data_IF_870403996238
#
_entry.id   IF_870403996238
#
_cell.length_a   1.000
_cell.length_b   1.000
_cell.length_c   1.000
_cell.angle_alpha   90.00
_cell.angle_beta   90.00
_cell.angle_gamma   90.00
#
_symmetry.space_group_name_H-M   'P 1'
#
loop_
_entity.id
_entity.type
_entity.pdbx_description
1 polymer ?
#
# COMPACT_ATOMS: atom_id res chain seq x y z
N UNK A 1 -40.03 3.16 8.19
CA UNK A 1 -40.10 1.61 8.94
C UNK A 1 -39.52 0.38 8.27
N UNK A 2 -40.27 0.32 6.69
CA UNK A 2 -40.31 -1.03 5.90
C UNK A 2 -38.39 -0.60 5.45
N UNK A 3 -38.24 0.21 4.69
CA UNK A 3 -36.70 0.22 4.31
C UNK A 3 -35.82 -0.08 5.55
N UNK A 4 -35.94 0.45 6.89
CA UNK A 4 -34.61 0.06 8.02
C UNK A 4 -34.88 -1.53 8.47
N UNK A 5 -36.26 -2.06 8.20
CA UNK A 5 -36.14 -3.62 8.22
C UNK A 5 -35.84 -4.62 7.47
N UNK A 6 -35.80 -3.63 5.40
CA UNK A 6 -35.08 -4.32 4.97
C UNK A 6 -33.49 -3.96 4.83
N UNK A 7 -33.14 -3.14 5.24
CA UNK A 7 -31.64 -2.68 5.41
C UNK A 7 -31.01 -4.02 6.67
N UNK A 8 -31.68 -4.16 7.57
CA UNK A 8 -31.17 -4.91 8.72
C UNK A 8 -32.03 -6.61 8.37
N UNK A 9 -32.58 -7.01 7.45
CA UNK A 9 -32.61 -8.04 7.09
C UNK A 9 -31.51 -8.56 5.94
N UNK A 10 -31.11 -7.60 4.94
CA UNK A 10 -30.17 -7.76 4.26
C UNK A 10 -28.34 -7.23 4.74
N UNK A 11 -28.02 -8.01 5.60
CA UNK A 11 -26.60 -8.10 6.10
C UNK A 11 -25.55 -7.40 5.47
N UNK A 12 -25.89 -5.81 5.30
CA UNK A 12 -24.74 -4.99 5.10
C UNK A 12 -23.58 -4.86 6.48
N UNK A 13 -22.13 -5.44 6.07
CA UNK A 13 -21.54 -4.79 7.07
C UNK A 13 -21.16 -3.95 7.37
N UNK A 14 -21.18 -2.87 8.42
CA UNK A 14 -21.11 -1.82 9.01
C UNK A 14 -20.30 -0.93 8.00
N UNK A 15 -18.98 -1.51 8.15
CA UNK A 15 -17.58 -1.52 6.90
C UNK A 15 -18.39 -0.90 4.69
N UNK A 16 -19.20 -1.76 5.02
CA UNK A 16 -19.89 -1.61 3.88
C UNK A 16 -20.63 -0.32 3.52
N UNK A 17 -21.38 -0.27 4.70
CA UNK A 17 -22.34 1.36 5.09
C UNK A 17 -21.33 2.37 4.74
N UNK A 18 -20.22 2.12 5.38
CA UNK A 18 -19.53 3.18 5.31
C UNK A 18 -19.20 3.84 3.64
N UNK A 19 -18.02 2.50 3.49
CA UNK A 19 -18.12 2.73 1.60
C UNK A 19 -18.73 2.98 0.75
N UNK A 20 -20.64 3.11 1.26
CA UNK A 20 -21.85 3.31 0.29
C UNK A 20 -21.59 5.03 0.50
N UNK A 21 -21.48 5.24 1.92
CA UNK A 21 -21.76 6.30 1.98
C UNK A 21 -20.33 7.42 1.39
N UNK A 22 -19.46 7.05 1.09
CA UNK A 22 -18.25 7.81 0.40
C UNK A 22 -18.80 8.19 -1.03
N UNK A 23 -20.00 7.34 -2.06
CA UNK A 23 -20.51 8.06 -3.20
C UNK A 23 -21.26 9.51 -3.32
N UNK A 24 -21.44 10.33 -1.71
CA UNK A 24 -21.91 11.76 -1.87
C UNK A 24 -20.67 12.23 -1.90
N UNK A 25 -19.56 11.95 -1.99
CA UNK A 25 -18.39 12.68 -2.26
C UNK A 25 -18.28 12.80 -3.64
N UNK A 26 -18.69 12.18 -4.45
CA UNK A 26 -19.20 12.47 -5.64
C UNK A 26 -19.89 13.86 -6.46
N UNK A 27 -20.66 14.31 -5.51
CA UNK A 27 -21.30 15.94 -5.57
C UNK A 27 -20.50 16.96 -5.65
N UNK A 28 -19.20 16.52 -4.79
CA UNK A 28 -17.85 17.86 -4.77
C UNK A 28 -17.70 17.68 -6.12
N UNK A 29 -17.09 16.92 -6.76
CA UNK A 29 -16.55 16.42 -8.22
C UNK A 29 -17.40 17.73 -9.41
N UNK A 30 -18.76 18.01 -8.85
CA UNK A 30 -19.75 18.62 -10.01
C UNK A 30 -19.10 20.37 -10.16
N UNK A 31 -18.29 20.98 -8.92
CA UNK A 31 -17.94 21.42 -8.60
C UNK A 31 -16.77 21.81 -9.59
N UNK A 32 -16.00 20.93 -10.42
CA UNK A 32 -15.00 21.15 -11.17
C UNK A 32 -15.64 21.42 -12.94
N UNK A 33 -17.09 21.08 -13.03
CA UNK A 33 -17.48 21.84 -14.16
C UNK A 33 -17.55 23.19 -14.39
N UNK A 34 -17.95 24.04 -12.94
CA UNK A 34 -17.66 25.20 -13.41
C UNK A 34 -16.22 26.04 -12.89
N UNK A 35 -15.08 25.21 -12.85
CA UNK A 35 -13.71 25.58 -13.01
C UNK A 35 -13.06 25.75 -14.28
N UNK A 36 -13.05 26.48 -15.05
CA UNK A 36 -12.05 26.44 -16.24
C UNK A 36 -10.76 25.92 -16.37
N UNK A 37 -10.29 26.57 -15.17
CA UNK A 37 -8.92 26.21 -15.00
C UNK A 37 -8.48 24.78 -14.50
N UNK A 38 -9.50 24.45 -13.54
CA UNK A 38 -9.28 23.20 -13.08
C UNK A 38 -9.45 22.30 -14.00
N UNK A 39 -10.41 22.47 -14.92
CA UNK A 39 -10.45 21.10 -15.88
C UNK A 39 -9.63 21.12 -16.88
N UNK A 40 -8.75 22.08 -17.39
CA UNK A 40 -7.72 22.35 -18.38
C UNK A 40 -6.60 21.16 -17.42
N UNK A 41 -6.56 21.72 -16.05
CA UNK A 41 -4.90 20.64 -15.60
C UNK A 41 -5.17 19.62 -15.13
N UNK A 42 -6.68 19.15 -14.88
CA UNK A 42 -7.19 17.35 -15.08
C UNK A 42 -7.37 16.86 -16.38
N UNK A 43 -7.51 17.60 -17.58
CA UNK A 43 -7.63 17.20 -18.91
C UNK A 43 -5.77 16.87 -19.46
N UNK A 44 -5.13 17.55 -19.23
CA UNK A 44 -3.75 17.67 -18.99
C UNK A 44 -3.06 16.32 -18.43
N UNK A 45 -3.33 15.61 -17.21
CA UNK A 45 -3.21 14.69 -16.07
C UNK A 45 -3.74 13.57 -17.25
N UNK A 46 -5.43 13.59 -17.88
CA UNK A 46 -5.83 12.78 -18.16
C UNK A 46 -4.90 12.34 -19.65
N UNK A 47 -4.53 12.93 -20.16
CA UNK A 47 -3.82 12.79 -21.02
C UNK A 47 -2.53 12.27 -21.21
N UNK A 48 -1.48 12.14 -19.59
CA UNK A 48 -0.54 11.80 -19.59
C UNK A 48 -0.64 10.46 -18.88
N UNK A 49 -1.61 10.12 -18.11
CA UNK A 49 -2.15 8.68 -17.70
C UNK A 49 -1.71 7.68 -18.77
N UNK A 50 -1.85 7.24 -20.00
CA UNK A 50 -1.53 6.07 -21.29
C UNK A 50 0.18 6.09 -20.68
N UNK A 51 1.13 7.34 -20.69
CA UNK A 51 2.56 7.31 -20.59
C UNK A 51 2.85 6.93 -19.18
N UNK A 52 1.71 7.15 -17.97
CA UNK A 52 2.30 7.21 -17.06
C UNK A 52 1.89 5.74 -16.81
N UNK A 53 1.10 4.93 -17.40
CA UNK A 53 0.73 3.69 -16.72
C UNK A 53 1.60 2.60 -17.32
N UNK A 54 2.25 2.93 -18.25
CA UNK A 54 3.64 2.54 -18.94
C UNK A 54 4.89 2.10 -18.02
N UNK A 55 4.88 3.30 -17.03
CA UNK A 55 6.15 3.25 -16.33
C UNK A 55 5.62 2.82 -15.03
N UNK A 56 4.61 3.06 -14.70
CA UNK A 56 3.68 2.24 -13.73
C UNK A 56 3.91 1.03 -13.71
N UNK A 57 3.50 0.29 -14.93
CA UNK A 57 3.79 -1.37 -14.87
C UNK A 57 5.15 -1.60 -14.98
N UNK A 58 5.97 -0.92 -15.62
CA UNK A 58 7.54 -1.06 -15.28
C UNK A 58 7.46 -0.48 -13.90
N UNK A 59 7.70 -0.07 -13.37
CA UNK A 59 8.37 0.20 -11.81
C UNK A 59 7.49 -1.37 -11.11
N UNK A 60 5.82 -1.48 -11.08
CA UNK A 60 5.33 -2.51 -10.65
C UNK A 60 6.29 -3.84 -11.27
N UNK A 61 6.43 -3.74 -11.72
CA UNK A 61 7.30 -5.33 -12.01
C UNK A 61 8.74 -5.36 -11.74
N UNK A 62 9.50 -3.98 -11.25
CA UNK A 62 10.64 -4.00 -10.68
C UNK A 62 10.22 -4.15 -9.06
N UNK A 63 9.91 -3.80 -8.89
CA UNK A 63 8.90 -4.03 -7.01
C UNK A 63 8.49 -5.41 -6.45
N UNK A 64 8.00 -6.16 -7.75
CA UNK A 64 7.69 -7.54 -8.12
C UNK A 64 8.62 -8.26 -7.75
N UNK A 65 9.49 -7.76 -8.42
CA UNK A 65 11.00 -8.69 -8.46
C UNK A 65 11.45 -8.33 -7.29
N UNK A 66 11.65 -7.69 -6.91
CA UNK A 66 12.14 -6.97 -4.95
C UNK A 66 11.82 -7.57 -3.86
N UNK A 67 9.75 -7.74 -4.56
CA UNK A 67 9.19 -8.59 -3.58
C UNK A 67 9.25 -9.77 -2.86
N UNK A 68 9.87 -10.57 -4.19
CA UNK A 68 10.36 -12.10 -4.08
C UNK A 68 11.38 -11.62 -3.35
N UNK A 69 12.50 -11.30 -3.87
CA UNK A 69 13.63 -11.49 -3.44
C UNK A 69 13.80 -11.55 -2.27
N UNK A 70 13.30 -10.31 -1.47
CA UNK A 70 12.66 -9.58 -0.05
C UNK A 70 12.37 -10.80 0.39
N UNK A 71 11.12 -11.38 -0.04
CA UNK A 71 10.78 -12.56 0.94
C UNK A 71 11.73 -13.76 1.56
N UNK A 72 12.42 -14.14 -0.06
CA UNK A 72 13.26 -15.19 0.17
C UNK A 72 14.56 -14.60 1.54
N UNK A 73 15.12 -13.65 1.38
CA UNK A 73 16.45 -13.33 2.13
C UNK A 73 16.12 -12.89 3.41
N UNK A 74 14.69 -11.88 3.34
CA UNK A 74 14.80 -11.34 4.58
C UNK A 74 13.31 -11.79 5.27
N UNK A 75 12.70 -12.45 5.10
CA UNK A 75 11.29 -13.04 5.59
C UNK A 75 11.80 -13.29 7.37
N UNK A 76 12.87 -13.88 7.82
CA UNK A 76 13.91 -14.13 8.91
C UNK A 76 14.22 -12.97 9.86
N UNK A 77 14.55 -11.70 9.43
CA UNK A 77 15.10 -10.67 9.96
C UNK A 77 14.22 -10.43 11.20
N UNK A 78 15.44 -10.15 12.28
CA UNK A 78 14.55 -10.08 13.56
C UNK A 78 14.07 -8.46 13.66
N UNK A 79 12.94 -8.45 13.55
CA UNK A 79 12.09 -7.67 14.08
C UNK A 79 12.72 -6.50 15.26
N UNK A 80 12.95 -5.06 14.68
CA UNK A 80 13.43 -3.66 15.14
C UNK A 80 12.81 -2.77 14.14
N UNK A 81 13.22 -1.54 14.13
CA UNK A 81 12.99 -0.37 14.26
C UNK A 81 11.64 0.09 13.28
N UNK A 82 12.36 -0.78 11.74
CA UNK A 82 11.33 -0.52 10.36
C UNK A 82 11.13 -2.09 10.39
N UNK A 83 10.86 -3.28 10.73
CA UNK A 83 10.11 -4.39 10.72
C UNK A 83 9.28 -4.59 11.96
N UNK A 84 7.91 -4.26 11.70
CA UNK A 84 7.05 -4.67 12.64
C UNK A 84 6.34 -5.98 11.84
N UNK A 85 5.41 -5.96 12.87
CA UNK A 85 3.66 -6.61 11.72
C UNK A 85 3.13 -6.94 10.69
N UNK A 86 3.23 -5.20 10.34
CA UNK A 86 2.89 -5.07 9.43
C UNK A 86 3.68 -4.60 8.18
N UNK A 87 4.64 -4.28 8.16
CA UNK A 87 5.61 -3.84 7.34
C UNK A 87 7.00 -5.03 7.99
N UNK A 88 7.14 -5.88 6.97
CA UNK A 88 7.76 -6.79 7.14
C UNK A 88 8.41 -7.59 5.68
N UNK A 89 9.07 -8.69 5.40
CA UNK A 89 9.44 -9.19 4.35
C UNK A 89 8.90 -10.65 4.41
N UNK A 90 7.86 -10.98 5.32
CA UNK A 90 7.37 -12.30 5.68
C UNK A 90 6.88 -13.00 4.20
N UNK A 91 6.09 -12.20 4.07
CA UNK A 91 4.37 -12.13 3.31
C UNK A 91 4.62 -11.49 1.56
N UNK A 92 4.30 -12.17 0.66
CA UNK A 92 4.40 -10.86 -0.66
C UNK A 92 3.71 -9.62 -0.52
N UNK A 93 2.65 -9.88 -0.03
CA UNK A 93 1.84 -8.38 0.72
C UNK A 93 2.64 -7.73 1.09
N UNK A 94 3.08 -7.61 1.88
CA UNK A 94 4.05 -7.20 3.34
C UNK A 94 5.49 -6.92 2.64
N UNK A 95 6.02 -7.44 1.42
CA UNK A 95 7.03 -7.00 0.75
C UNK A 95 6.53 -6.25 -0.25
N UNK A 96 5.45 -6.25 -0.69
CA UNK A 96 5.15 -5.00 -1.38
C UNK A 96 4.67 -3.89 -0.98
N UNK A 97 4.31 -3.85 0.34
CA UNK A 97 3.86 -2.42 1.05
C UNK A 97 5.18 -1.74 1.65
N UNK A 98 6.35 -2.55 2.21
CA UNK A 98 7.10 -2.16 2.28
C UNK A 98 8.66 -1.83 1.01
N UNK A 99 8.13 -2.16 -0.20
CA UNK A 99 8.85 -1.54 -1.31
C UNK A 99 8.21 -0.08 -2.02
N UNK A 100 6.89 -0.31 -1.55
CA UNK A 100 6.16 0.85 -2.10
C UNK A 100 6.65 2.29 -1.11
N UNK A 101 6.37 2.09 0.31
CA UNK A 101 7.43 2.91 0.94
C UNK A 101 8.50 3.13 0.19
N UNK A 102 9.34 2.34 0.13
CA UNK A 102 10.64 2.44 -0.38
C UNK A 102 11.27 3.43 -1.55
N UNK A 103 9.52 2.99 -2.41
CA UNK A 103 9.77 3.80 -3.91
C UNK A 103 9.87 5.61 -3.71
N UNK A 104 9.22 5.81 -2.85
CA UNK A 104 9.10 7.35 -2.36
C UNK A 104 10.34 7.58 -1.64
N UNK A 105 11.64 6.99 -1.17
CA UNK A 105 12.95 7.01 -0.40
C UNK A 105 12.79 7.12 0.86
N UNK A 106 11.27 6.97 1.54
CA UNK A 106 10.57 6.90 2.85
C UNK A 106 11.04 5.60 3.35
N UNK A 107 11.35 5.86 4.60
CA UNK A 107 12.10 4.57 5.46
C UNK A 107 13.00 3.46 5.29
N UNK A 108 13.73 3.97 4.57
CA UNK A 108 14.45 2.79 3.88
C UNK A 108 15.25 2.42 4.91
N UNK A 109 15.98 3.13 5.68
CA UNK A 109 16.60 3.05 6.89
C UNK A 109 16.33 2.52 7.97
N UNK A 110 15.35 2.45 8.32
CA UNK A 110 15.06 1.72 9.52
C UNK A 110 14.69 0.47 9.36
N UNK A 111 14.15 0.06 7.79
CA UNK A 111 14.48 -1.32 6.81
C UNK A 111 15.79 -1.77 7.04
N UNK A 112 16.75 -1.17 6.38
CA UNK A 112 17.88 -1.53 6.38
C UNK A 112 18.69 -1.88 7.82
N UNK A 113 18.38 -1.52 8.65
CA UNK A 113 19.10 -1.54 9.93
C UNK A 113 19.19 -3.10 10.22
N UNK A 114 17.84 -3.38 10.55
CA UNK A 114 17.92 -4.82 11.17
C UNK A 114 18.20 -5.65 10.26
N UNK A 115 18.92 -5.69 9.04
CA UNK A 115 19.49 -6.20 7.72
C UNK A 115 20.68 -6.45 7.93
N UNK A 116 21.65 -5.19 8.56
CA UNK A 116 22.61 -5.08 8.92
C UNK A 116 23.43 -5.95 10.06
N UNK A 117 22.42 -6.08 11.07
CA UNK A 117 23.01 -7.30 11.98
C UNK A 117 23.16 -8.32 11.81
N UNK A 118 24.66 -8.84 12.14
CA UNK A 118 25.02 -10.22 11.53
C UNK A 118 25.93 -11.04 12.63
N UNK A 119 25.58 -10.39 14.08
CA UNK A 119 26.11 -11.46 15.04
C UNK A 119 25.46 -10.59 16.12
N UNK A 120 25.73 -11.65 16.98
CA UNK A 120 25.49 -11.53 18.36
C UNK A 120 26.02 -10.17 19.63
N UNK A 121 25.08 -9.19 20.18
CA UNK A 121 23.71 -9.66 20.67
C UNK A 121 22.74 -9.43 19.88
N UNK A 122 23.03 -8.87 18.69
CA UNK A 122 22.30 -7.80 18.17
C UNK A 122 21.37 -9.03 17.14
N UNK A 123 21.79 -10.09 17.05
CA UNK A 123 21.21 -11.14 16.13
C UNK A 123 21.34 -12.86 16.52
N UNK A 124 20.48 -13.80 16.70
CA UNK A 124 20.71 -15.38 17.16
C UNK A 124 20.58 -15.98 16.15
N UNK A 125 22.13 -16.64 15.44
CA UNK A 125 21.87 -17.37 14.70
C UNK A 125 21.33 -18.90 14.72
N UNK A 126 20.91 -19.09 15.37
CA UNK A 126 20.40 -20.19 16.03
C UNK A 126 18.89 -20.40 16.54
N UNK A 127 18.46 -19.50 16.26
CA UNK A 127 16.95 -19.05 16.18
C UNK A 127 16.60 -20.25 15.51
N UNK A 128 15.11 -20.89 15.90
CA UNK A 128 14.56 -21.86 15.17
C UNK A 128 13.43 -20.75 14.28
N UNK A 129 13.13 -20.86 13.32
CA UNK A 129 12.31 -20.64 12.43
C UNK A 129 11.06 -21.14 11.85
N UNK A 130 10.01 -20.74 12.36
CA UNK A 130 8.39 -21.23 11.74
C UNK A 130 8.31 -21.62 10.34
#
# INVERSE_FOLDING_TARGET
MFLAELIEKYFVSPTLFRVIRLARIGRILRLIKGAKGIRTLLFALMMSLPALFNIGLLLFLVMFIYAIFGMSNFAYVKREVGIDDMFNFETFGHSVICLFQITTSAGWDGLLAPILNGKPPYCDPHKVNP
#
